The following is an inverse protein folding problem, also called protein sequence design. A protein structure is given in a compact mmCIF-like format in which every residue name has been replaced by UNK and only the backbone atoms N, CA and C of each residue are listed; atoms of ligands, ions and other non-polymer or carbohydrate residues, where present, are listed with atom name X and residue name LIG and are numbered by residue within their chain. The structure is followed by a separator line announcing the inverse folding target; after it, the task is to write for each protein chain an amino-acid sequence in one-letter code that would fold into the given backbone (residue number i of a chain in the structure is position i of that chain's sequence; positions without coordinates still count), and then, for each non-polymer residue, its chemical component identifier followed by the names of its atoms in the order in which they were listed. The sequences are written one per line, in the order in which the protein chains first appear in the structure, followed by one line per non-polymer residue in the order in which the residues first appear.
data_IF_884854486417
#
_entry.id   IF_884854486417
#
_cell.length_a   1.000
_cell.length_b   1.000
_cell.length_c   1.000
_cell.angle_alpha   90.00
_cell.angle_beta   90.00
_cell.angle_gamma   90.00
#
_symmetry.space_group_name_H-M   'P 1'
#
loop_
_entity.id
_entity.type
_entity.pdbx_description
1 polymer ?
#
# COMPACT_ATOMS: atom_id res chain seq x y z
N UNK A 1 -19.49 8.92 15.22
CA UNK A 1 -18.60 9.45 15.33
C UNK A 1 -17.38 8.73 14.77
N UNK A 2 -16.46 9.23 13.82
CA UNK A 2 -15.17 8.36 13.24
C UNK A 2 -14.14 8.59 14.27
N UNK A 3 -13.85 7.62 14.71
CA UNK A 3 -12.75 7.76 15.96
C UNK A 3 -11.82 8.06 15.28
N UNK A 4 -11.13 9.29 14.79
CA UNK A 4 -9.38 9.48 15.09
C UNK A 4 -8.67 8.27 15.64
N UNK A 5 -8.07 7.33 15.02
CA UNK A 5 -7.27 6.55 15.52
C UNK A 5 -5.91 6.98 15.39
N UNK A 6 -5.12 7.05 17.18
CA UNK A 6 -3.90 7.62 16.72
C UNK A 6 -3.03 7.01 15.67
N UNK A 7 -2.37 7.57 15.02
CA UNK A 7 -1.80 7.05 13.28
C UNK A 7 -0.07 6.49 13.93
N UNK A 8 -0.43 5.22 14.87
CA UNK A 8 0.94 5.08 15.23
C UNK A 8 2.27 4.88 14.32
N UNK A 9 3.40 5.03 14.53
CA UNK A 9 4.36 5.15 14.23
C UNK A 9 4.99 3.95 13.38
N UNK A 10 4.56 2.62 14.20
CA UNK A 10 4.63 1.21 13.37
C UNK A 10 3.68 1.08 12.96
N UNK A 11 3.86 -0.52 12.42
CA UNK A 11 2.76 -1.19 12.50
C UNK A 11 2.42 -2.54 13.22
N UNK A 12 1.16 -2.96 13.36
CA UNK A 12 0.88 -3.53 14.43
C UNK A 12 0.11 -4.85 13.78
N UNK A 13 0.82 -5.41 14.95
CA UNK A 13 0.02 -7.42 14.80
C UNK A 13 -1.19 -7.32 15.21
N UNK A 14 -2.88 -6.96 14.77
CA UNK A 14 -3.92 -6.83 15.06
C UNK A 14 -4.23 -8.39 15.02
N UNK A 15 -3.93 -9.12 14.91
CA UNK A 15 -4.46 -10.52 14.89
C UNK A 15 -3.50 -11.67 14.88
N UNK A 16 -3.03 -12.68 15.17
CA UNK A 16 -1.94 -13.62 15.23
C UNK A 16 -1.04 -13.90 13.58
N UNK A 17 -2.07 -13.36 12.91
CA UNK A 17 -1.21 -13.33 11.72
C UNK A 17 -1.71 -12.11 10.57
N UNK A 18 -2.20 -11.15 11.06
CA UNK A 18 -2.62 -10.09 10.51
C UNK A 18 -2.26 -8.92 10.95
N UNK A 19 -1.04 -8.17 9.98
CA UNK A 19 -0.13 -7.06 10.18
C UNK A 19 -0.98 -5.85 9.58
N UNK A 20 -1.37 -4.66 10.16
CA UNK A 20 -1.85 -3.38 9.88
C UNK A 20 -1.19 -2.27 9.76
N UNK A 21 -0.59 -1.88 8.81
CA UNK A 21 -0.07 -0.31 8.75
C UNK A 21 -0.96 1.15 8.26
N UNK A 22 -1.17 1.82 8.83
CA UNK A 22 -2.00 2.85 9.19
C UNK A 22 -1.17 4.06 8.65
N UNK A 23 -0.87 4.83 7.84
CA UNK A 23 -0.69 5.93 7.25
C UNK A 23 -1.43 7.35 6.60
N UNK A 24 -0.74 7.98 7.24
CA UNK A 24 -1.30 9.52 6.18
C UNK A 24 -0.33 9.99 5.63
N UNK A 25 -0.75 10.14 3.90
CA UNK A 25 0.04 10.30 2.95
C UNK A 25 -0.17 11.62 2.69
N UNK A 26 0.96 12.53 1.97
CA UNK A 26 0.65 13.64 1.11
C UNK A 26 0.13 13.48 0.15
N UNK A 27 -0.89 14.32 -0.02
CA UNK A 27 -1.87 14.54 -1.59
C UNK A 27 -3.25 13.77 -1.70
N UNK A 28 -3.08 13.85 -2.84
CA UNK A 28 -4.65 13.28 -3.16
C UNK A 28 -4.88 11.29 -2.78
N UNK A 29 -5.67 10.47 -3.17
CA UNK A 29 -5.93 9.12 -3.31
C UNK A 29 -4.82 8.52 -4.60
N UNK A 30 -5.42 8.96 -5.60
CA UNK A 30 -5.21 9.20 -7.19
C UNK A 30 -2.74 8.76 -6.90
N UNK A 31 -2.37 10.10 -6.43
CA UNK A 31 -1.07 9.76 -6.04
C UNK A 31 -0.78 8.62 -5.03
N UNK A 32 -1.10 8.63 -4.21
CA UNK A 32 -0.98 7.17 -3.50
C UNK A 32 -1.09 5.53 -4.29
N UNK A 33 -2.39 6.06 -5.28
CA UNK A 33 -3.09 4.87 -5.54
C UNK A 33 -1.69 4.35 -7.04
N UNK A 34 -1.06 5.36 -7.44
CA UNK A 34 -0.18 5.01 -8.85
C UNK A 34 1.36 4.77 -8.13
N UNK A 35 1.64 4.94 -6.88
CA UNK A 35 2.82 4.66 -5.92
C UNK A 35 2.59 3.04 -5.65
N UNK A 36 1.30 2.48 -5.94
CA UNK A 36 0.69 1.23 -5.45
C UNK A 36 0.89 0.43 -6.82
N UNK A 37 0.43 0.86 -8.36
CA UNK A 37 -0.16 0.22 -9.21
C UNK A 37 1.13 0.06 -10.17
N UNK A 38 2.01 1.66 -10.53
CA UNK A 38 2.48 1.61 -11.80
C UNK A 38 4.01 1.12 -10.85
N UNK A 39 4.55 0.32 -11.91
CA UNK A 39 5.63 -0.14 -11.84
C UNK A 39 7.43 0.81 -10.92
N UNK A 40 6.96 2.06 -12.13
CA UNK A 40 8.43 2.83 -11.82
C UNK A 40 8.15 3.76 -11.03
N UNK A 41 7.02 3.80 -9.98
CA UNK A 41 6.64 4.31 -9.05
C UNK A 41 6.58 3.92 -7.56
N UNK A 42 5.90 2.66 -7.71
CA UNK A 42 6.26 1.32 -6.88
C UNK A 42 7.39 0.77 -6.64
N UNK A 43 8.68 0.70 -7.62
CA UNK A 43 10.11 0.38 -7.45
C UNK A 43 10.98 1.08 -5.98
N UNK A 44 10.28 3.01 -5.96
CA UNK A 44 10.68 3.52 -5.27
C UNK A 44 10.72 2.88 -3.72
N UNK A 45 9.58 1.68 -3.56
CA UNK A 45 9.59 1.62 -1.97
C UNK A 45 9.26 0.06 -1.66
N UNK A 46 9.11 -0.55 -2.51
CA UNK A 46 8.85 -1.94 -2.76
C UNK A 46 9.47 -2.92 -3.66
N UNK A 47 9.03 -2.40 -4.69
CA UNK A 47 9.56 -3.40 -5.60
C UNK A 47 9.33 -2.81 -7.14
N UNK A 48 9.84 -3.64 -8.39
CA UNK A 48 9.48 -2.92 -9.82
C UNK A 48 8.09 -4.66 -10.32
N UNK A 49 8.18 -3.79 -11.48
CA UNK A 49 7.47 -5.67 -12.15
C UNK A 49 5.94 -4.89 -12.51
N UNK A 50 5.64 -5.57 -13.77
CA UNK A 50 4.23 -5.10 -14.56
C UNK A 50 3.13 -5.87 -14.07
N UNK A 51 2.02 -4.86 -13.60
CA UNK A 51 0.96 -5.62 -13.08
C UNK A 51 -0.15 -5.07 -14.10
N UNK A 52 -0.87 -6.23 -14.84
CA UNK A 52 -2.14 -5.64 -15.14
C UNK A 52 -3.30 -5.45 -14.06
N UNK A 53 -3.88 -4.39 -14.43
CA UNK A 53 -5.53 -3.73 -13.57
C UNK A 53 -6.49 -4.72 -13.46
N UNK A 54 -6.47 -6.02 -13.43
CA UNK A 54 -7.28 -7.18 -14.03
C UNK A 54 -7.15 -7.95 -12.60
N UNK A 55 -8.85 -8.21 -11.70
CA UNK A 55 -8.57 -9.40 -10.69
C UNK A 55 -8.27 -10.58 -11.11
N UNK A 56 -7.20 -10.98 -10.39
CA UNK A 56 -6.84 -12.34 -10.78
C UNK A 56 -5.48 -13.07 -11.92
N UNK A 57 -5.25 -11.94 -12.59
CA UNK A 57 -4.15 -12.15 -13.24
C UNK A 57 -2.66 -11.89 -12.38
N UNK A 58 -2.12 -13.01 -12.70
CA UNK A 58 -0.54 -13.02 -12.08
C UNK A 58 0.72 -12.03 -12.71
N UNK A 59 1.14 -11.55 -11.53
CA UNK A 59 2.43 -11.09 -11.80
C UNK A 59 3.68 -11.33 -11.31
N UNK A 60 4.60 -10.45 -11.21
CA UNK A 60 5.93 -11.02 -10.87
C UNK A 60 6.70 -9.60 -9.95
N UNK A 61 7.31 -9.60 -8.74
CA UNK A 61 8.01 -8.52 -8.16
C UNK A 61 9.50 -9.03 -8.59
N UNK A 62 10.11 -7.51 -9.10
CA UNK A 62 11.26 -7.71 -9.86
C UNK A 62 12.23 -6.82 -8.53
#
# INVERSE_FOLDING_TARGET
MNQMKNIEAYGELTEPATFTIQRLLPGPIERVWAYLTESDLRRQWMAAGQMEMEAGTSFEFV
#
